data_IF_925709738269
#
_entry.id   IF_925709738269
#
_cell.length_a   1.000
_cell.length_b   1.000
_cell.length_c   1.000
_cell.angle_alpha   90.00
_cell.angle_beta   90.00
_cell.angle_gamma   90.00
#
_symmetry.space_group_name_H-M   'P 1'
#
loop_
_entity.id
_entity.type
_entity.pdbx_description
1 polymer ?
#
# COMPACT_ATOMS: atom_id res chain seq x y z
N UNK A 1 -20.63 -5.79 -22.82
CA UNK A 1 -21.38 -4.72 -24.06
C UNK A 1 -22.76 -3.90 -23.16
N UNK A 2 -22.41 -3.81 -21.39
CA UNK A 2 -23.46 -3.17 -20.61
C UNK A 2 -23.07 -1.91 -20.15
N UNK A 3 -21.66 -1.36 -20.54
CA UNK A 3 -21.52 -0.31 -20.37
C UNK A 3 -21.89 1.41 -21.01
N UNK A 4 -21.55 0.88 -22.07
CA UNK A 4 -22.67 1.95 -22.63
C UNK A 4 -24.19 2.42 -23.10
N UNK A 5 -25.14 1.17 -22.07
CA UNK A 5 -25.75 1.89 -21.86
C UNK A 5 -26.71 2.33 -20.94
N UNK A 6 -25.82 2.14 -19.87
CA UNK A 6 -26.09 3.35 -18.61
C UNK A 6 -25.49 4.47 -18.23
N UNK A 7 -24.32 4.77 -19.21
CA UNK A 7 -23.77 6.46 -19.89
C UNK A 7 -25.03 7.24 -20.52
N UNK A 8 -25.47 6.60 -21.97
CA UNK A 8 -26.25 6.56 -22.45
C UNK A 8 -27.83 6.88 -22.32
N UNK A 9 -28.28 6.29 -21.47
CA UNK A 9 -29.61 6.08 -21.19
C UNK A 9 -30.41 6.30 -19.63
N UNK A 10 -29.56 6.41 -19.05
CA UNK A 10 -30.19 6.80 -17.46
C UNK A 10 -29.97 8.09 -17.32
N UNK A 11 -30.72 8.86 -16.47
CA UNK A 11 -30.58 10.20 -16.29
C UNK A 11 -29.74 10.77 -14.90
N UNK A 12 -28.98 11.37 -15.49
CA UNK A 12 -27.45 11.96 -14.76
C UNK A 12 -27.21 12.13 -13.46
N UNK A 13 -28.51 12.66 -12.29
CA UNK A 13 -28.95 12.61 -11.28
C UNK A 13 -28.49 11.45 -10.65
N UNK A 14 -29.29 10.38 -10.97
CA UNK A 14 -29.45 8.99 -10.64
C UNK A 14 -28.37 7.74 -10.44
N UNK A 15 -27.22 8.23 -11.51
CA UNK A 15 -25.86 7.89 -12.34
C UNK A 15 -25.15 8.43 -10.72
N UNK A 16 -25.30 9.96 -10.83
CA UNK A 16 -24.44 10.97 -9.69
C UNK A 16 -24.68 10.77 -8.54
N UNK A 17 -26.03 10.16 -8.05
CA UNK A 17 -26.53 9.75 -6.87
C UNK A 17 -25.90 8.20 -5.92
N UNK A 18 -25.98 7.65 -6.75
CA UNK A 18 -25.39 6.32 -7.14
C UNK A 18 -23.81 5.85 -7.09
N UNK A 19 -23.25 6.47 -7.93
CA UNK A 19 -21.24 6.81 -7.71
C UNK A 19 -20.54 7.50 -6.79
N UNK A 20 -21.51 8.67 -6.49
CA UNK A 20 -20.79 9.62 -5.97
C UNK A 20 -20.57 8.87 -4.55
N UNK A 21 -21.76 8.94 -3.90
CA UNK A 21 -21.05 7.93 -2.05
C UNK A 21 -20.23 7.05 -2.07
N UNK A 22 -20.10 6.13 -2.81
CA UNK A 22 -18.63 5.09 -2.45
C UNK A 22 -17.53 5.76 -2.96
N UNK A 23 -16.88 6.80 -3.96
CA UNK A 23 -16.05 7.48 -4.53
C UNK A 23 -15.49 8.73 -3.42
N UNK A 24 -16.80 9.68 -3.00
CA UNK A 24 -16.42 10.81 -1.89
C UNK A 24 -16.28 9.93 -0.57
N UNK A 25 -16.59 8.50 0.00
CA UNK A 25 -16.00 8.39 1.27
C UNK A 25 -15.05 7.35 0.60
N UNK A 26 -14.39 6.93 -0.76
CA UNK A 26 -12.87 6.26 -0.57
C UNK A 26 -12.04 7.47 -1.08
N UNK A 27 -12.70 8.69 -1.47
CA UNK A 27 -11.98 9.89 -1.28
C UNK A 27 -11.58 10.64 -0.21
N UNK A 28 -12.47 10.52 1.19
CA UNK A 28 -12.24 11.00 2.14
C UNK A 28 -11.26 9.89 2.86
N UNK A 29 -11.66 8.63 3.12
CA UNK A 29 -10.46 7.56 4.18
C UNK A 29 -9.11 7.71 3.06
N UNK A 30 -8.84 8.23 1.53
CA UNK A 30 -7.61 8.56 1.08
C UNK A 30 -6.70 9.82 1.40
N UNK A 31 -7.94 10.89 1.61
CA UNK A 31 -7.79 11.90 2.17
C UNK A 31 -6.70 11.97 3.68
N UNK A 32 -7.66 10.94 4.38
CA UNK A 32 -7.50 10.59 5.65
C UNK A 32 -6.10 10.26 6.22
N UNK A 33 -5.79 9.58 5.30
CA UNK A 33 -4.24 8.24 5.39
C UNK A 33 -3.48 9.28 4.68
N UNK A 34 -3.74 10.28 3.73
CA UNK A 34 -2.52 11.20 3.47
C UNK A 34 -2.29 12.53 4.52
N UNK A 35 -2.70 12.78 5.26
CA UNK A 35 -3.05 13.64 6.59
C UNK A 35 -1.86 12.93 7.32
N UNK A 36 -2.41 11.50 7.82
CA UNK A 36 -1.98 10.86 8.77
C UNK A 36 -0.20 10.67 8.36
N UNK A 37 -0.14 10.30 6.67
CA UNK A 37 1.56 9.65 6.50
C UNK A 37 2.09 11.34 6.38
N UNK A 38 1.51 11.93 5.97
CA UNK A 38 2.32 13.29 5.96
C UNK A 38 2.63 14.06 7.60
N UNK A 39 1.78 13.45 8.43
CA UNK A 39 1.79 13.94 10.22
C UNK A 39 3.10 13.06 10.55
N UNK A 40 3.00 12.10 9.77
CA UNK A 40 4.16 10.95 10.28
C UNK A 40 5.38 11.12 9.49
N UNK A 41 5.64 11.29 8.27
CA UNK A 41 6.76 11.42 7.25
C UNK A 41 7.14 13.09 8.19
N UNK A 42 6.36 13.70 8.03
CA UNK A 42 7.10 15.62 8.79
C UNK A 42 7.71 15.22 9.54
N UNK A 43 7.02 14.32 11.02
CA UNK A 43 7.92 14.52 12.62
C UNK A 43 9.43 13.75 12.50
N UNK A 44 9.38 13.02 11.12
CA UNK A 44 10.95 12.24 10.95
C UNK A 44 11.64 13.10 9.90
N UNK A 45 11.22 13.46 9.27
CA UNK A 45 12.11 14.43 7.98
C UNK A 45 11.38 15.48 7.81
N UNK A 46 11.98 16.82 7.43
CA UNK A 46 11.79 17.27 6.79
C UNK A 46 11.29 17.53 5.39
N UNK A 47 12.84 16.91 4.43
CA UNK A 47 12.45 16.34 3.20
C UNK A 47 11.56 15.55 2.72
N UNK A 48 11.34 14.62 4.09
CA UNK A 48 10.30 13.83 3.75
C UNK A 48 8.89 13.98 3.38
N UNK A 49 8.25 15.02 4.15
CA UNK A 49 7.02 16.35 3.54
C UNK A 49 7.52 17.01 2.47
N UNK A 50 8.55 17.53 2.12
CA UNK A 50 8.24 17.91 0.46
C UNK A 50 8.32 17.04 -0.61
N UNK A 51 9.31 15.67 -0.33
CA UNK A 51 8.86 13.90 -1.21
C UNK A 51 7.17 14.24 -1.63
N UNK A 52 6.37 14.05 -0.42
CA UNK A 52 5.21 13.57 -0.13
C UNK A 52 3.91 14.59 -1.31
N UNK A 53 4.64 15.99 -1.12
CA UNK A 53 3.91 16.97 -2.03
C UNK A 53 4.17 16.76 -3.20
N UNK A 54 5.29 16.55 -3.65
CA UNK A 54 6.21 16.48 -5.07
C UNK A 54 4.96 14.85 -5.67
N UNK A 55 4.77 14.15 -4.48
CA UNK A 55 4.54 12.77 -5.13
C UNK A 55 2.36 12.99 -5.35
N UNK A 56 1.97 13.89 -4.51
CA UNK A 56 0.82 14.00 -4.35
C UNK A 56 -0.03 14.25 -5.90
N UNK A 57 0.26 15.28 -6.68
CA UNK A 57 -0.28 15.38 -7.76
C UNK A 57 0.18 14.73 -8.94
N UNK A 58 1.33 13.20 -8.66
CA UNK A 58 1.69 12.50 -9.59
C UNK A 58 1.03 11.66 -9.73
N UNK A 59 0.04 11.44 -8.33
CA UNK A 59 -0.62 10.22 -7.33
C UNK A 59 -1.73 10.52 -8.07
N UNK A 60 -2.34 11.67 -8.12
CA UNK A 60 -3.69 12.22 -8.89
C UNK A 60 -3.71 12.13 -10.42
N UNK A 61 -2.83 12.37 -11.00
CA UNK A 61 -2.53 12.19 -12.42
C UNK A 61 -2.85 10.24 -12.97
N UNK A 62 -2.53 9.80 -11.83
CA UNK A 62 -2.50 8.45 -11.96
C UNK A 62 -4.09 7.87 -11.80
N UNK A 63 -4.55 8.60 -10.75
CA UNK A 63 -5.77 8.26 -10.46
C UNK A 63 -6.89 8.65 -11.53
N UNK A 64 -6.21 9.72 -11.82
CA UNK A 64 -7.45 10.15 -13.05
C UNK A 64 -6.98 9.59 -14.46
N UNK A 65 -5.95 8.99 -14.45
CA UNK A 65 -5.73 8.52 -16.31
C UNK A 65 -6.48 6.89 -15.61
N UNK A 66 -6.04 5.79 -14.68
CA UNK A 66 -7.23 5.14 -14.71
C UNK A 66 -8.20 5.16 -14.10
N UNK A 67 -9.20 6.36 -13.72
CA UNK A 67 -10.38 6.73 -14.00
C UNK A 67 -11.22 6.51 -15.31
N UNK A 68 -9.92 7.12 -16.27
CA UNK A 68 -10.28 7.29 -17.40
C UNK A 68 -10.13 6.27 -18.48
N UNK A 69 -9.79 5.42 -17.72
CA UNK A 69 -9.34 4.10 -19.00
C UNK A 69 -10.16 3.12 -18.54
N UNK A 70 -11.01 2.67 -17.15
CA UNK A 70 -11.55 1.80 -16.01
C UNK A 70 -13.01 1.76 -16.43
N UNK A 71 -13.99 2.67 -16.95
CA UNK A 71 -15.05 2.31 -17.33
C UNK A 71 -16.11 1.56 -16.55
N UNK A 72 -16.22 1.76 -15.07
CA UNK A 72 -16.81 1.18 -13.95
C UNK A 72 -18.13 1.14 -13.97
N UNK A 73 -18.51 0.16 -14.55
CA UNK A 73 -19.70 -1.21 -14.50
C UNK A 73 -20.57 -1.11 -13.03
N UNK A 74 -21.45 -1.64 -13.06
CA UNK A 74 -22.67 -2.18 -12.15
C UNK A 74 -22.59 -3.50 -11.10
N UNK A 75 -21.56 -4.42 -11.82
CA UNK A 75 -21.35 -5.43 -11.31
C UNK A 75 -20.55 -5.55 -10.05
N UNK A 76 -19.66 -4.35 -9.49
CA UNK A 76 -19.53 -3.95 -8.27
C UNK A 76 -20.20 -3.89 -6.98
N UNK A 77 -21.41 -3.44 -7.52
CA UNK A 77 -22.88 -2.86 -6.62
C UNK A 77 -23.36 -4.12 -5.95
N UNK A 78 -23.27 -5.26 -6.81
CA UNK A 78 -24.11 -6.56 -6.53
C UNK A 78 -23.72 -7.22 -5.47
N UNK A 79 -22.83 -8.15 -5.46
CA UNK A 79 -21.53 -8.63 -4.11
C UNK A 79 -21.84 -8.75 -3.38
N UNK A 80 -21.34 -7.04 -2.56
CA UNK A 80 -21.25 -6.34 -1.29
C UNK A 80 -21.97 -7.18 -0.14
N UNK A 81 -23.34 -8.00 -0.42
CA UNK A 81 -24.06 -8.05 0.59
C UNK A 81 -24.02 -9.69 0.80
N UNK A 82 -23.19 -10.72 0.46
CA UNK A 82 -23.61 -12.24 0.43
C UNK A 82 -22.04 -12.58 0.76
N UNK A 83 -21.69 -12.71 2.00
CA UNK A 83 -20.44 -13.10 3.08
C UNK A 83 -19.26 -13.31 2.67
N UNK A 84 -18.14 -12.43 3.76
CA UNK A 84 -17.08 -12.71 4.08
C UNK A 84 -15.81 -11.65 3.23
N UNK A 85 -15.64 -10.93 3.87
CA UNK A 85 -14.48 -9.61 3.62
C UNK A 85 -13.32 -10.23 2.78
N UNK A 86 -13.10 -11.40 3.15
CA UNK A 86 -11.36 -12.04 2.63
C UNK A 86 -12.04 -12.26 0.66
N UNK A 87 -13.23 -12.72 0.31
CA UNK A 87 -13.34 -13.07 -1.01
C UNK A 87 -13.68 -11.80 -1.28
N UNK A 88 -14.48 -10.99 -1.34
CA UNK A 88 -14.97 -9.51 -2.06
C UNK A 88 -13.25 -8.71 -2.04
N UNK A 89 -12.36 -8.95 -1.21
CA UNK A 89 -11.11 -7.93 -1.14
C UNK A 89 -10.34 -8.78 -2.66
N UNK A 90 -10.35 -10.14 -2.63
CA UNK A 90 -10.30 -11.06 -3.58
C UNK A 90 -10.33 -10.69 -4.97
N UNK A 91 -11.74 -10.32 -5.37
CA UNK A 91 -12.64 -10.30 -6.23
C UNK A 91 -12.33 -8.74 -6.48
N UNK A 92 -11.76 -7.54 -5.67
CA UNK A 92 -11.96 -6.11 -5.53
C UNK A 92 -10.24 -6.41 -6.22
N UNK A 93 -9.01 -7.12 -5.48
CA UNK A 93 -7.58 -6.98 -6.17
C UNK A 93 -7.27 -7.62 -7.46
N UNK A 94 -8.66 -9.21 -7.86
CA UNK A 94 -8.69 -9.77 -9.12
C UNK A 94 -9.63 -8.56 -10.95
N UNK A 95 -10.04 -6.98 -9.92
CA UNK A 95 -10.74 -6.50 -11.22
C UNK A 95 -9.46 -5.69 -12.01
N UNK A 96 -9.96 -5.69 -13.30
CA UNK A 96 -9.40 -5.53 -14.65
C UNK A 96 -8.34 -3.79 -13.97
N UNK A 97 -8.74 -3.06 -13.86
CA UNK A 97 -8.46 -1.64 -12.99
C UNK A 97 -7.26 -1.98 -11.86
N UNK A 98 -7.69 -2.72 -10.82
CA UNK A 98 -6.56 -3.04 -9.47
C UNK A 98 -5.02 -3.73 -10.67
N UNK A 99 -5.25 -4.85 -11.27
CA UNK A 99 -4.59 -5.72 -11.95
C UNK A 99 -3.54 -4.30 -12.97
N UNK A 100 -4.41 -3.13 -13.47
CA UNK A 100 -3.73 -2.15 -14.46
C UNK A 100 -3.07 -1.33 -13.81
N UNK A 101 -3.62 -0.62 -12.72
CA UNK A 101 -2.46 -0.33 -11.55
C UNK A 101 -1.50 -0.93 -10.87
N UNK A 102 -1.70 -2.30 -10.44
CA UNK A 102 -0.42 -2.84 -9.82
C UNK A 102 0.61 -3.21 -10.93
N UNK A 103 -0.15 -3.32 -12.23
CA UNK A 103 1.16 -3.12 -13.54
C UNK A 103 1.94 -2.07 -13.54
N UNK A 104 0.99 -0.80 -13.26
CA UNK A 104 1.70 0.53 -13.39
C UNK A 104 2.55 0.46 -12.20
N UNK A 105 2.40 0.05 -11.34
CA UNK A 105 2.98 0.60 -9.64
C UNK A 105 4.34 -0.24 -10.24
N UNK A 106 4.72 -1.84 -10.81
CA UNK A 106 5.31 -2.14 -11.13
C UNK A 106 6.64 -1.64 -11.83
N UNK A 107 6.28 -1.18 -12.72
CA UNK A 107 6.99 -0.52 -14.10
C UNK A 107 7.57 1.07 -12.95
N UNK A 108 6.24 1.19 -12.50
CA UNK A 108 6.81 2.83 -11.79
C UNK A 108 8.70 1.88 -11.05
N UNK A 109 8.39 1.42 -9.86
CA UNK A 109 8.81 0.41 -9.09
C UNK A 109 10.08 0.44 -9.97
N UNK A 110 10.07 -0.54 -10.70
CA UNK A 110 11.39 -0.93 -11.56
C UNK A 110 12.26 0.68 -12.52
N UNK A 111 11.15 1.32 -12.42
CA UNK A 111 11.73 2.79 -13.01
C UNK A 111 13.08 3.62 -12.27
N UNK A 112 11.98 3.51 -10.97
CA UNK A 112 12.31 4.05 -9.60
C UNK A 112 14.29 3.46 -9.78
N UNK A 113 13.62 2.28 -9.41
CA UNK A 113 15.50 1.50 -9.12
C UNK A 113 16.52 1.57 -9.91
N UNK A 114 16.10 1.67 -11.43
CA UNK A 114 17.01 1.71 -12.26
C UNK A 114 17.79 3.18 -12.65
N UNK A 115 16.64 4.18 -11.35
CA UNK A 115 17.56 5.73 -11.49
C UNK A 115 18.61 5.83 -10.79
N UNK A 116 18.37 4.97 -9.96
CA UNK A 116 19.25 5.12 -8.80
C UNK A 116 18.98 4.41 -7.56
N UNK A 117 20.34 4.57 -6.05
CA UNK A 117 19.80 4.02 -5.35
C UNK A 117 18.62 4.48 -4.36
N UNK A 118 18.22 3.62 -4.06
CA UNK A 118 16.73 3.96 -3.08
C UNK A 118 16.22 3.15 -2.42
N UNK A 119 14.86 4.00 -1.38
CA UNK A 119 14.25 3.23 -0.26
C UNK A 119 13.20 2.69 -0.93
N UNK A 120 12.27 1.66 -0.90
CA UNK A 120 11.63 1.71 -1.20
C UNK A 120 10.34 0.72 0.18
N UNK A 121 10.07 0.94 0.59
CA UNK A 121 8.54 -0.06 1.45
C UNK A 121 7.48 -0.07 1.51
N UNK A 122 7.05 -1.60 1.46
CA UNK A 122 5.99 -2.31 1.08
C UNK A 122 5.93 -2.56 -0.66
N UNK A 123 5.11 -2.27 -0.57
CA UNK A 123 3.89 -2.44 -2.21
C UNK A 123 4.57 -3.74 -3.09
N UNK A 124 4.82 -4.77 -2.19
CA UNK A 124 5.37 -6.32 -2.65
C UNK A 124 6.76 -5.96 -3.66
N UNK A 125 7.43 -5.03 -3.72
CA UNK A 125 9.01 -4.48 -4.24
C UNK A 125 9.82 -5.49 -4.25
N UNK A 126 9.91 -6.23 -2.96
CA UNK A 126 11.21 -7.61 -2.36
C UNK A 126 10.54 -8.48 -3.88
N UNK A 127 9.21 -8.77 -4.33
CA UNK A 127 8.91 -9.27 -5.86
C UNK A 127 9.12 -9.07 -6.79
N UNK A 128 8.73 -7.81 -6.71
CA UNK A 128 8.59 -6.70 -7.81
C UNK A 128 10.11 -6.59 -8.51
N UNK A 129 11.50 -6.05 -7.71
CA UNK A 129 12.85 -6.89 -7.91
C UNK A 129 13.32 -7.88 -7.24
N UNK A 130 12.73 -8.83 -7.69
CA UNK A 130 13.63 -10.31 -7.24
C UNK A 130 14.89 -10.77 -7.94
N UNK A 131 14.57 -9.95 -9.19
CA UNK A 131 15.25 -10.11 -10.88
C UNK A 131 16.44 -9.57 -10.94
N UNK A 132 16.47 -8.29 -9.73
CA UNK A 132 17.78 -7.34 -9.50
C UNK A 132 18.71 -7.76 -8.96
N UNK A 133 20.33 -7.64 -9.49
CA UNK A 133 21.11 -8.07 -7.98
C UNK A 133 21.68 -7.37 -7.20
N UNK A 134 20.98 -6.06 -7.21
CA UNK A 134 21.71 -4.54 -6.18
C UNK A 134 20.33 -4.83 -5.56
N UNK A 135 19.96 -5.51 -5.08
CA UNK A 135 18.67 -5.27 -3.91
C UNK A 135 18.56 -6.18 -2.58
N UNK A 136 18.38 -5.69 -2.04
CA UNK A 136 18.52 -5.95 -0.23
C UNK A 136 17.57 -6.05 0.20
N UNK A 137 16.32 -7.56 0.59
CA UNK A 137 14.92 -7.33 1.09
C UNK A 137 14.97 -7.45 2.37
N UNK A 138 14.47 -6.13 2.98
CA UNK A 138 14.35 -5.89 4.85
C UNK A 138 12.73 -6.55 5.01
N UNK A 139 12.68 -6.97 6.16
CA UNK A 139 11.45 -7.40 6.59
C UNK A 139 11.42 -7.14 7.73
N UNK A 140 10.99 -5.87 8.84
CA UNK A 140 10.98 -4.95 9.94
C UNK A 140 9.86 -5.46 10.54
N UNK A 141 10.06 -5.98 11.52
CA UNK A 141 8.88 -6.49 12.94
C UNK A 141 8.83 -6.15 14.19
N UNK A 142 8.17 -6.31 15.01
CA UNK A 142 8.26 -6.37 16.46
C UNK A 142 7.43 -6.64 17.17
N UNK A 143 7.36 -7.38 18.78
CA UNK A 143 6.11 -7.56 19.87
C UNK A 143 5.31 -7.11 19.63
N UNK A 144 4.10 -7.67 19.98
CA UNK A 144 2.79 -6.70 19.63
C UNK A 144 2.97 -5.99 20.91
N UNK A 145 3.21 -5.99 21.96
CA UNK A 145 3.14 -4.98 23.77
C UNK A 145 3.81 -3.86 22.48
N UNK A 146 5.08 -3.91 22.21
CA UNK A 146 5.89 -2.96 21.49
C UNK A 146 5.04 -2.08 20.44
N UNK A 147 4.51 -2.86 19.47
CA UNK A 147 3.56 -2.00 18.32
C UNK A 147 2.42 -1.37 18.79
N UNK A 148 2.12 -2.06 20.11
CA UNK A 148 0.77 -1.47 20.70
C UNK A 148 1.42 0.29 21.34
N UNK A 149 2.46 -0.04 21.90
CA UNK A 149 3.15 1.18 22.65
C UNK A 149 3.59 2.48 21.72
N UNK A 150 3.74 2.21 20.36
CA UNK A 150 4.07 2.84 19.54
C UNK A 150 2.75 3.68 18.57
N UNK A 151 1.69 2.27 18.85
CA UNK A 151 0.06 3.32 17.74
C UNK A 151 -0.24 4.13 18.51
N UNK A 152 -0.53 3.85 19.92
CA UNK A 152 -0.89 4.76 21.26
C UNK A 152 -0.33 6.21 20.90
N UNK A 153 1.37 5.72 21.36
CA UNK A 153 2.53 6.72 21.39
C UNK A 153 1.57 7.99 19.98
N UNK A 154 1.75 7.62 18.90
CA UNK A 154 2.18 8.09 17.48
C UNK A 154 0.70 9.01 17.03
N UNK A 155 -0.71 7.76 17.35
CA UNK A 155 -1.91 8.45 16.76
C UNK A 155 -3.07 8.58 17.94
N UNK A 156 -2.54 8.47 19.49
CA UNK A 156 -3.34 8.03 20.26
C UNK A 156 -4.57 7.27 20.47
N UNK A 157 -4.44 6.43 20.13
CA UNK A 157 -5.39 4.88 19.93
C UNK A 157 -5.01 4.41 21.63
N UNK A 158 -6.48 3.68 21.78
CA UNK A 158 -6.70 2.90 23.05
C UNK A 158 -6.13 2.00 22.73
N UNK A 159 -5.94 0.87 23.63
CA UNK A 159 -5.21 -0.44 23.87
C UNK A 159 -6.14 -1.10 22.74
N UNK A 160 -7.51 -0.67 22.97
CA UNK A 160 -8.40 -1.85 21.98
C UNK A 160 -8.16 -1.38 20.55
N UNK A 161 -8.17 -0.09 20.42
CA UNK A 161 -8.45 0.17 19.23
C UNK A 161 -6.94 -0.41 18.56
N UNK A 162 -5.71 -0.17 19.12
CA UNK A 162 -4.42 -0.33 18.52
C UNK A 162 -3.84 -1.68 18.12
N UNK A 163 -4.67 -2.60 19.28
CA UNK A 163 -5.00 -4.19 18.60
C UNK A 163 -5.85 -4.39 17.15
N UNK A 164 -6.96 -3.92 17.24
CA UNK A 164 -7.63 -4.14 16.17
C UNK A 164 -7.12 -3.49 15.30
N UNK A 165 -6.65 -2.63 15.17
CA UNK A 165 -5.64 -1.43 14.23
C UNK A 165 -4.18 -2.31 13.18
N UNK A 166 -3.77 -2.38 14.52
CA UNK A 166 -2.54 -3.34 14.28
C UNK A 166 -3.12 -4.95 13.33
N UNK A 167 -3.79 -5.59 13.68
CA UNK A 167 -4.30 -6.96 13.34
C UNK A 167 -4.85 -7.00 11.91
N UNK A 168 -5.78 -5.60 12.04
CA UNK A 168 -6.45 -5.33 10.47
C UNK A 168 -5.61 -5.04 9.17
N UNK A 169 -4.61 -4.06 9.94
CA UNK A 169 -3.18 -3.99 8.99
C UNK A 169 -2.23 -4.44 8.51
N UNK A 170 -2.13 -5.74 9.35
CA UNK A 170 -1.35 -6.99 8.79
C UNK A 170 -1.98 -7.81 8.21
N UNK A 171 -3.47 -8.21 8.32
CA UNK A 171 -4.03 -9.25 7.54
C UNK A 171 -4.27 -8.39 5.99
N UNK A 172 -4.59 -7.31 6.02
CA UNK A 172 -4.42 -6.26 4.68
C UNK A 172 -3.06 -6.12 3.97
N UNK A 173 -1.71 -6.47 4.56
CA UNK A 173 -0.33 -6.61 3.60
C UNK A 173 -0.20 -8.13 3.64
N UNK A 174 -0.59 -9.16 4.52
CA UNK A 174 -0.98 -10.11 4.42
C UNK A 174 -1.32 -10.87 2.98
N UNK A 175 -2.65 -10.42 2.82
CA UNK A 175 -3.48 -10.46 1.53
C UNK A 175 -3.27 -9.77 0.66
N UNK A 176 -2.66 -8.77 0.27
CA UNK A 176 -2.21 -7.69 -1.02
C UNK A 176 -0.70 -8.47 -1.11
N UNK A 177 0.11 -9.05 -0.39
CA UNK A 177 1.17 -9.67 -0.84
C UNK A 177 0.98 -11.26 -1.22
N UNK A 178 0.20 -12.04 -0.81
CA UNK A 178 -0.10 -13.19 -1.23
C UNK A 178 -0.58 -13.23 -2.61
N UNK A 179 -1.37 -12.02 -3.07
CA UNK A 179 -1.79 -12.00 -4.63
C UNK A 179 -1.10 -11.37 -5.63
N UNK A 180 -0.49 -10.83 -4.96
CA UNK A 180 0.87 -10.21 -6.09
C UNK A 180 1.63 -11.57 -6.45
N UNK A 181 2.31 -11.96 -4.89
CA UNK A 181 3.45 -12.60 -5.23
C UNK A 181 3.04 -14.07 -5.37
N UNK A 182 1.55 -14.45 -4.45
CA UNK A 182 2.07 -15.82 -4.68
C UNK A 182 2.52 -16.33 -2.83
N UNK A 183 3.03 -15.41 -2.41
CA UNK A 183 4.46 -15.86 -1.44
C UNK A 183 3.16 -15.60 -0.03
N UNK A 184 3.92 -15.86 1.42
CA UNK A 184 3.79 -15.80 2.64
C UNK A 184 4.44 -14.78 3.26
N UNK A 185 3.31 -13.00 3.35
CA UNK A 185 3.88 -12.15 3.94
C UNK A 185 4.49 -12.53 5.58
N UNK A 186 5.70 -12.16 5.53
CA UNK A 186 6.67 -12.00 6.60
C UNK A 186 7.24 -13.29 6.81
N UNK A 187 7.57 -14.09 5.96
CA UNK A 187 8.13 -15.38 5.80
C UNK A 187 9.63 -14.94 5.77
N UNK A 188 10.69 -15.80 6.32
CA UNK A 188 12.09 -14.84 6.63
C UNK A 188 12.33 -15.63 5.48
N UNK A 189 12.32 -16.55 4.65
CA UNK A 189 13.00 -16.74 3.72
C UNK A 189 12.88 -15.79 2.37
N UNK A 190 11.78 -14.88 2.44
CA UNK A 190 11.47 -13.85 1.56
C UNK A 190 12.43 -12.75 1.29
N UNK A 191 13.13 -13.05 2.37
CA UNK A 191 13.96 -11.61 2.91
C UNK A 191 15.37 -12.36 3.28
N UNK A 192 16.44 -11.18 2.93
CA UNK A 192 18.03 -11.80 3.39
C UNK A 192 18.10 -11.10 4.76
N UNK A 193 17.40 -9.88 5.32
CA UNK A 193 17.37 -9.61 6.41
C UNK A 193 15.74 -9.29 6.84
N UNK A 194 15.68 -9.90 8.51
CA UNK A 194 14.39 -9.58 8.88
C UNK A 194 15.20 -8.82 10.29
N UNK A 195 14.61 -8.01 10.48
CA UNK A 195 14.97 -7.07 11.90
C UNK A 195 13.61 -6.90 13.21
N UNK A 196 14.30 -7.26 14.53
CA UNK A 196 13.29 -6.86 15.50
C UNK A 196 13.37 -5.49 15.92
N UNK A 197 12.42 -4.53 15.66
CA UNK A 197 12.82 -3.11 15.63
C UNK A 197 12.38 -2.62 17.43
N UNK A 198 12.05 -3.89 18.35
CA UNK A 198 11.77 -3.52 19.67
C UNK A 198 13.44 -3.14 20.07
N UNK A 199 14.68 -3.06 20.08
CA UNK A 199 16.09 -2.73 20.13
C UNK A 199 15.46 -1.53 20.01
N UNK A 200 14.93 -0.56 19.24
CA UNK A 200 14.74 0.84 18.62
C UNK A 200 14.78 0.79 16.99
N UNK A 201 14.81 1.93 17.02
CA UNK A 201 14.51 2.97 15.42
C UNK A 201 16.17 3.23 15.27
N UNK A 202 17.01 3.51 15.69
CA UNK A 202 18.02 4.30 15.62
C UNK A 202 18.87 2.71 15.52
N UNK A 203 18.80 1.79 16.77
CA UNK A 203 19.59 0.37 16.26
C UNK A 203 19.07 -0.48 15.32
N UNK A 204 17.76 0.05 14.99
CA UNK A 204 17.37 -0.84 13.90
C UNK A 204 18.22 -0.71 12.57
N UNK A 205 17.89 0.81 12.76
CA UNK A 205 18.87 1.07 11.22
C UNK A 205 20.07 0.82 11.01
N UNK A 206 21.17 1.09 12.27
CA UNK A 206 22.34 0.60 12.06
C UNK A 206 22.28 -0.65 11.59
N UNK A 207 21.51 -1.91 12.45
CA UNK A 207 21.82 -3.50 11.66
C UNK A 207 21.47 -3.40 10.19
N UNK A 208 20.40 -2.66 9.84
CA UNK A 208 19.91 -2.88 8.35
C UNK A 208 21.34 -2.40 7.33
N UNK A 209 21.85 -1.21 8.04
CA UNK A 209 23.15 -0.15 7.20
C UNK A 209 24.45 -1.31 7.39
N UNK A 210 24.66 -1.86 8.36
CA UNK A 210 25.69 -2.65 8.68
C UNK A 210 25.45 -3.91 7.55
N UNK A 211 24.18 -4.47 7.61
CA UNK A 211 23.87 -5.49 6.66
C UNK A 211 24.00 -5.37 4.90
N UNK A 212 23.31 -3.95 4.53
CA UNK A 212 24.17 -3.27 3.16
C UNK A 212 25.45 -3.04 2.77
N UNK A 213 25.88 -2.12 4.23
CA UNK A 213 27.51 -2.06 3.66
C UNK A 213 28.46 -3.28 3.50
N UNK A 214 27.67 -4.07 4.05
CA UNK A 214 28.49 -5.64 4.50
C UNK A 214 28.08 -6.42 2.33
N UNK A 215 26.84 -6.11 2.32
CA UNK A 215 26.56 -6.59 0.71
C UNK A 215 27.27 -5.97 -0.18
N UNK A 216 27.28 -4.65 -0.29
CA UNK A 216 28.20 -4.06 -1.31
C UNK A 216 29.34 -4.56 -1.57
N UNK A 217 30.11 -4.86 -0.67
CA UNK A 217 31.21 -5.51 -0.44
C UNK A 217 31.92 -6.78 -1.23
N UNK A 218 30.74 -7.26 -1.63
CA UNK A 218 30.85 -8.95 -1.42
C UNK A 218 30.58 -8.60 -3.26
N UNK A 219 29.96 -7.60 -3.63
CA UNK A 219 29.52 -7.62 -5.15
C UNK A 219 30.07 -6.85 -6.39
#
# INVERSE_FOLDING_TARGET
METTKLFGTEKISKILFRLAPPVMLAQLIQALYNIIDSLFVGRYSGSGLTALSIIYPIQLLMIALAAHESGLDQEFISDVHKNSPDILRELYLSTRVVQDAIEAQEKIIRKIADNGSCVIVGRSADYVLKDYENVVRVFVHAPMEFRIGRVKEVYGDTLKEAKRNIRRSDKARAAYYKHISGMRWGEAKNYELTVDSSVGTEKSAEIIVGYVSAYESKA
#
